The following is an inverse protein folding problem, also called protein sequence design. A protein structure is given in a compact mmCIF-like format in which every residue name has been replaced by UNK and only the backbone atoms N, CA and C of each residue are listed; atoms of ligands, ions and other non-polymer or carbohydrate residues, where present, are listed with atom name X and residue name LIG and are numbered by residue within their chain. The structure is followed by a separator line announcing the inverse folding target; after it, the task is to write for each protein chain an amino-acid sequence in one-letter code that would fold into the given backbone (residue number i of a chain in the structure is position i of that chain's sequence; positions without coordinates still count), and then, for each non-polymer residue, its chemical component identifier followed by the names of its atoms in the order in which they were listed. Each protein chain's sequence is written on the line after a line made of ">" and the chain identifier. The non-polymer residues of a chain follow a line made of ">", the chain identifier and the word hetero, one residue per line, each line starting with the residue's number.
data_IF_492761928630
#
_entry.id   IF_492761928630
#
_cell.length_a   1.000
_cell.length_b   1.000
_cell.length_c   1.000
_cell.angle_alpha   90.00
_cell.angle_beta   90.00
_cell.angle_gamma   90.00
#
_symmetry.space_group_name_H-M   'P 1'
#
loop_
_entity.id
_entity.type
_entity.pdbx_description
1 polymer ?
#
# COMPACT_ATOMS: atom_id res chain seq x y z
N UNK A 1 18.59 -6.31 -10.21
CA UNK A 1 17.24 -5.89 -9.98
C UNK A 1 17.52 -5.14 -9.75
N UNK A 2 16.41 -4.12 -10.49
CA UNK A 2 16.48 -2.67 -10.16
C UNK A 2 15.49 -2.47 -8.42
N UNK A 3 16.18 -1.65 -7.81
CA UNK A 3 15.66 -1.66 -6.22
C UNK A 3 14.41 -0.51 -6.46
N UNK A 4 13.69 -0.52 -7.45
CA UNK A 4 12.37 0.45 -7.89
C UNK A 4 11.00 -0.81 -7.94
N UNK A 5 10.07 -0.14 -7.48
CA UNK A 5 8.88 -0.79 -6.61
C UNK A 5 7.43 0.29 -7.47
N UNK A 6 6.96 -0.15 -7.99
CA UNK A 6 5.58 0.16 -8.48
C UNK A 6 4.17 -0.14 -7.85
N UNK A 7 3.25 0.73 -7.50
CA UNK A 7 2.25 0.80 -7.01
C UNK A 7 0.91 0.37 -8.15
N UNK A 8 0.26 -0.19 -7.59
CA UNK A 8 -0.93 -0.84 -8.38
C UNK A 8 -2.30 -1.16 -7.71
N UNK A 9 -3.18 -0.14 -7.75
CA UNK A 9 -4.17 0.39 -7.36
C UNK A 9 -3.98 1.17 -6.06
N UNK A 10 -5.19 1.83 -5.35
CA UNK A 10 -5.13 3.19 -4.53
C UNK A 10 -4.80 4.68 -5.05
N UNK A 11 -4.41 5.60 -4.10
CA UNK A 11 -4.59 6.94 -4.48
C UNK A 11 -2.79 6.99 -5.18
N UNK A 12 -1.89 5.89 -4.99
CA UNK A 12 -0.58 5.50 -5.64
C UNK A 12 -0.28 5.02 -7.12
N UNK A 13 -1.58 4.34 -7.92
CA UNK A 13 -1.23 3.90 -8.59
C UNK A 13 -0.51 4.33 -9.85
N UNK A 14 0.59 3.81 -10.14
CA UNK A 14 1.39 4.10 -12.07
C UNK A 14 2.38 4.78 -11.14
N UNK A 15 2.66 5.27 -9.78
CA UNK A 15 4.12 5.71 -9.40
C UNK A 15 5.14 4.44 -9.12
N UNK A 16 6.24 5.25 -9.22
CA UNK A 16 7.73 4.48 -8.53
C UNK A 16 8.25 4.84 -7.14
N UNK A 17 8.76 3.97 -7.03
CA UNK A 17 9.72 4.45 -5.47
C UNK A 17 10.70 3.30 -5.29
N UNK A 18 12.02 3.89 -5.23
CA UNK A 18 12.85 3.04 -4.55
C UNK A 18 12.52 2.07 -3.23
N UNK A 19 12.79 0.77 -3.56
CA UNK A 19 12.78 0.02 -1.83
C UNK A 19 13.84 0.10 -1.25
N UNK A 20 13.72 0.10 0.11
CA UNK A 20 14.89 -0.03 0.89
C UNK A 20 15.44 -1.46 1.01
N UNK A 21 16.72 -1.69 1.72
CA UNK A 21 17.72 -2.59 1.92
C UNK A 21 16.79 -4.04 2.81
N UNK A 22 15.90 -3.58 3.68
CA UNK A 22 14.67 -3.99 4.22
C UNK A 22 13.55 -4.87 3.24
N UNK A 23 13.64 -5.12 2.40
CA UNK A 23 12.86 -5.54 1.63
C UNK A 23 12.10 -6.69 1.64
N UNK A 24 10.44 -7.14 2.01
CA UNK A 24 10.37 -8.49 2.67
C UNK A 24 9.04 -8.89 1.85
N UNK A 25 8.56 -9.84 0.42
CA UNK A 25 7.84 -9.97 0.19
C UNK A 25 6.57 -10.59 1.39
N UNK A 26 5.28 -9.89 0.96
CA UNK A 26 4.54 -9.91 2.09
C UNK A 26 4.45 -8.74 3.15
N UNK A 27 5.32 -8.12 3.21
CA UNK A 27 5.16 -7.12 4.20
C UNK A 27 4.25 -5.89 3.41
N UNK A 28 3.62 -5.17 4.31
CA UNK A 28 2.36 -4.56 4.45
C UNK A 28 3.02 -2.61 4.79
N UNK A 29 2.79 -2.19 4.07
CA UNK A 29 3.10 -0.52 4.24
C UNK A 29 1.95 -0.13 4.40
N UNK A 30 1.86 1.20 4.83
CA UNK A 30 0.83 2.33 5.28
C UNK A 30 1.22 3.54 4.94
N UNK A 31 0.47 3.99 3.42
CA UNK A 31 0.41 5.15 3.01
C UNK A 31 -0.39 6.21 3.65
N UNK A 32 -0.15 6.67 4.26
CA UNK A 32 -1.32 8.14 5.03
C UNK A 32 -1.07 9.67 4.06
N UNK A 33 -2.12 9.80 3.40
CA UNK A 33 -2.26 11.48 3.07
C UNK A 33 -2.78 12.17 3.13
N UNK A 34 -2.29 13.04 3.79
CA UNK A 34 -2.52 14.38 4.76
C UNK A 34 -2.92 15.62 3.74
N UNK A 35 -4.05 15.49 3.62
CA UNK A 35 -4.99 16.77 3.27
C UNK A 35 -5.66 17.22 4.29
N UNK A 36 -5.55 18.42 3.81
CA UNK A 36 -6.67 19.76 5.50
C UNK A 36 -8.01 19.41 5.51
N UNK A 37 -8.13 17.92 5.52
CA UNK A 37 -8.95 17.37 6.01
C UNK A 37 -8.78 15.54 6.35
N UNK A 38 -9.84 15.13 6.55
CA UNK A 38 -9.54 13.98 7.26
C UNK A 38 -8.38 12.77 6.63
N UNK A 39 -7.51 12.20 7.24
CA UNK A 39 -6.08 11.66 7.06
C UNK A 39 -6.87 10.32 6.37
N UNK A 40 -6.47 10.18 5.02
CA UNK A 40 -6.50 8.77 4.23
C UNK A 40 -5.30 7.53 4.36
N UNK A 41 -5.62 6.83 4.88
CA UNK A 41 -5.09 6.10 5.26
C UNK A 41 -5.10 4.70 4.07
N UNK A 42 -3.79 4.49 2.98
CA UNK A 42 -4.05 3.04 1.99
C UNK A 42 -2.91 1.63 2.65
N UNK A 43 -3.54 0.64 2.47
CA UNK A 43 -2.57 -0.30 2.88
C UNK A 43 -2.10 -1.20 1.47
N UNK A 44 -0.48 -1.24 1.46
CA UNK A 44 0.07 -2.13 0.46
C UNK A 44 0.27 -3.31 0.50
N UNK A 45 0.52 -4.22 0.03
CA UNK A 45 1.41 -5.59 0.15
C UNK A 45 2.41 -5.28 -1.23
N UNK A 46 3.62 -5.89 -0.74
CA UNK A 46 4.57 -5.91 -1.17
C UNK A 46 5.06 -7.17 -1.79
N UNK A 47 4.98 -7.21 -2.93
CA UNK A 47 5.26 -8.22 -3.37
C UNK A 47 6.12 -8.41 -4.69
N UNK A 48 6.55 -10.09 -5.11
CA UNK A 48 7.65 -9.84 -6.52
C UNK A 48 6.51 -10.32 -7.55
N UNK A 49 6.76 -9.89 -9.14
CA UNK A 49 6.01 -10.53 -10.44
C UNK A 49 7.29 -10.65 -11.12
N UNK A 50 7.06 -10.93 -12.37
CA UNK A 50 7.57 -11.18 -13.43
C UNK A 50 8.49 -9.65 -13.80
N UNK A 51 7.62 -8.66 -13.77
CA UNK A 51 8.38 -7.38 -14.14
C UNK A 51 9.55 -6.94 -12.57
N UNK A 52 9.35 -7.30 -11.69
CA UNK A 52 10.30 -7.04 -10.43
C UNK A 52 9.53 -6.54 -9.34
N UNK A 53 9.45 -5.51 -8.20
CA UNK A 53 8.85 -5.23 -7.15
C UNK A 53 7.50 -4.75 -7.39
N UNK A 54 6.52 -4.87 -6.29
CA UNK A 54 5.04 -4.40 -6.80
C UNK A 54 4.82 -4.38 -5.05
N UNK A 55 3.78 -3.22 -5.05
CA UNK A 55 2.92 -3.21 -4.14
C UNK A 55 1.69 -2.87 -4.52
N UNK A 56 0.83 -3.35 -4.36
CA UNK A 56 -0.45 -4.02 -4.53
C UNK A 56 -1.24 -3.76 -3.60
N UNK A 57 -2.62 -2.76 -4.02
CA UNK A 57 -3.54 -2.54 -2.57
C UNK A 57 -3.97 -3.44 -2.02
N UNK A 58 -3.79 -3.66 -0.45
CA UNK A 58 -4.10 -4.94 0.22
C UNK A 58 -5.51 -4.36 0.60
N UNK A 59 -6.35 -5.79 0.17
CA UNK A 59 -7.14 -6.17 0.10
C UNK A 59 -8.11 -5.65 1.37
N UNK A 60 -8.47 -4.68 1.85
CA UNK A 60 -9.50 -3.78 3.16
C UNK A 60 -10.25 -5.69 3.58
N UNK A 61 -9.88 -6.18 4.30
CA UNK A 61 -10.40 -6.71 5.32
C UNK A 61 -11.50 -5.60 5.95
N UNK A 62 -12.58 -4.95 5.37
CA UNK A 62 -13.25 -4.45 5.99
C UNK A 62 -13.79 -5.41 6.87
N UNK A 63 -13.50 -5.23 8.62
CA UNK A 63 -14.30 -5.23 9.63
C UNK A 63 -15.09 -4.34 9.37
N UNK A 64 -16.55 -4.57 9.42
CA UNK A 64 -17.56 -3.08 8.85
C UNK A 64 -17.43 -2.22 10.82
N UNK A 65 -16.91 -1.18 10.87
CA UNK A 65 -17.08 -0.52 12.25
C UNK A 65 -18.13 -1.10 12.57
N UNK A 66 -17.83 -1.72 13.45
CA UNK A 66 -19.12 -1.77 14.35
C UNK A 66 -20.11 -0.48 14.75
N UNK A 67 -20.96 -0.10 14.15
CA UNK A 67 -21.89 0.89 14.08
C UNK A 67 -21.91 0.76 15.67
N UNK A 68 -21.64 1.55 16.59
CA UNK A 68 -21.89 1.32 18.26
C UNK A 68 -23.15 2.72 17.81
N UNK A 69 -24.16 2.34 17.80
CA UNK A 69 -25.20 2.89 17.47
C UNK A 69 -25.52 2.99 18.88
N UNK A 70 -25.39 4.34 19.43
CA UNK A 70 -25.93 4.39 21.57
C UNK A 70 -26.88 6.02 21.19
#
# INVERSE_FOLDING_TARGET
>A
MSDEVRFFGGPLDGRVQELGDDAVPGAVIRHIHLHGGPKIETRYELGLSEDGWEYRVAATRHEPERDNLR
#
